data_IF_571774803507
#
_entry.id   IF_571774803507
#
_cell.length_a   1.000
_cell.length_b   1.000
_cell.length_c   1.000
_cell.angle_alpha   90.00
_cell.angle_beta   90.00
_cell.angle_gamma   90.00
#
_symmetry.space_group_name_H-M   'P 1'
#
loop_
_entity.id
_entity.type
_entity.pdbx_description
1 polymer ?
#
# COMPACT_ATOMS: atom_id res chain seq x y z
N UNK A 1 6.03 -30.88 52.15
CA UNK A 1 5.48 -30.54 51.09
C UNK A 1 4.48 -28.88 50.40
N UNK A 2 5.62 -28.27 49.93
CA UNK A 2 6.16 -26.95 50.07
C UNK A 2 6.46 -26.63 49.11
N UNK A 3 6.02 -26.05 47.36
CA UNK A 3 6.98 -25.70 46.39
C UNK A 3 6.08 -25.67 45.34
N UNK A 4 4.92 -25.95 45.46
CA UNK A 4 3.80 -26.05 44.33
C UNK A 4 3.49 -24.20 43.57
N UNK A 5 3.52 -23.30 44.67
CA UNK A 5 2.82 -22.08 44.64
C UNK A 5 3.68 -21.51 43.34
N UNK A 6 4.85 -21.46 42.95
CA UNK A 6 5.33 -20.70 42.55
C UNK A 6 5.02 -20.55 40.92
N UNK A 7 5.00 -22.06 40.46
CA UNK A 7 4.82 -21.80 39.10
C UNK A 7 3.39 -21.72 38.56
N UNK A 8 2.25 -21.56 39.47
CA UNK A 8 1.01 -20.77 38.52
C UNK A 8 1.38 -19.63 38.44
N UNK A 9 2.20 -18.93 38.91
CA UNK A 9 2.08 -17.24 38.69
C UNK A 9 2.91 -17.18 37.33
N UNK A 10 4.30 -18.25 37.23
CA UNK A 10 4.88 -18.01 35.62
C UNK A 10 4.03 -17.95 34.78
N UNK A 11 2.55 -19.17 34.84
CA UNK A 11 2.18 -19.43 33.78
C UNK A 11 1.05 -18.41 33.04
N UNK A 12 0.42 -17.45 34.33
CA UNK A 12 -0.05 -16.36 34.12
C UNK A 12 0.36 -14.51 33.32
N UNK A 13 1.57 -14.77 33.74
CA UNK A 13 2.25 -13.89 33.09
C UNK A 13 2.50 -13.89 32.00
N UNK A 14 2.71 -14.63 30.63
CA UNK A 14 2.72 -15.30 29.53
C UNK A 14 1.83 -15.21 28.59
N UNK A 15 0.57 -14.84 29.34
CA UNK A 15 -0.89 -14.85 28.65
C UNK A 15 -0.68 -13.76 28.18
N UNK A 16 -0.43 -12.64 28.89
CA UNK A 16 -0.78 -11.42 28.71
C UNK A 16 0.05 -10.14 27.71
N UNK A 17 1.10 -11.14 27.40
CA UNK A 17 2.16 -10.78 26.71
C UNK A 17 1.71 -10.38 24.93
N UNK A 18 0.06 -10.62 24.79
CA UNK A 18 -0.08 -11.05 23.28
C UNK A 18 -1.01 -10.03 22.52
N UNK A 19 -1.44 -8.81 23.86
CA UNK A 19 -2.26 -7.93 23.52
C UNK A 19 -1.83 -6.87 23.25
N UNK A 20 -0.78 -6.43 23.44
CA UNK A 20 0.10 -5.43 23.45
C UNK A 20 0.81 -4.84 21.61
N UNK A 21 -0.09 -5.45 20.50
CA UNK A 21 -0.26 -4.96 19.00
C UNK A 21 -1.27 -3.78 19.58
N UNK A 22 -0.96 -2.58 19.39
CA UNK A 22 -1.77 -1.24 19.45
C UNK A 22 -1.55 -1.10 18.58
N UNK A 23 -3.58 -1.17 18.57
CA UNK A 23 -3.96 -0.63 17.39
C UNK A 23 -4.06 1.31 16.54
N UNK A 24 -2.84 1.14 16.38
CA UNK A 24 -2.32 2.27 15.55
C UNK A 24 -3.00 1.81 14.44
N UNK A 25 -4.04 2.79 13.81
CA UNK A 25 -4.66 2.94 12.75
C UNK A 25 -4.24 3.29 11.54
N UNK A 26 -3.21 2.21 11.13
CA UNK A 26 -2.29 2.04 9.84
C UNK A 26 -3.03 2.95 8.64
N UNK A 27 -3.40 3.98 8.51
CA UNK A 27 -3.20 5.18 7.76
C UNK A 27 -2.22 4.82 6.46
N UNK A 28 -2.48 4.48 5.08
CA UNK A 28 -1.47 5.02 3.90
C UNK A 28 -1.99 5.33 2.91
N UNK A 29 -1.27 5.77 2.11
CA UNK A 29 -0.86 6.44 1.29
C UNK A 29 -0.54 5.98 0.10
N UNK A 30 -1.01 5.78 -1.30
CA UNK A 30 -0.31 4.95 -2.00
C UNK A 30 -0.36 5.67 -3.50
N UNK A 31 0.85 5.71 -4.31
CA UNK A 31 0.92 6.38 -5.46
C UNK A 31 1.51 5.27 -6.76
N UNK A 32 0.79 5.37 -7.74
CA UNK A 32 1.88 4.96 -9.14
C UNK A 32 1.60 5.88 -10.40
N UNK A 33 2.46 5.75 -10.71
CA UNK A 33 2.42 7.06 -12.30
C UNK A 33 3.36 5.79 -13.60
N UNK A 34 2.99 6.42 -14.53
CA UNK A 34 3.20 5.76 -15.68
C UNK A 34 4.07 7.28 -16.53
N UNK A 35 5.30 6.70 -16.86
CA UNK A 35 5.89 7.46 -17.43
C UNK A 35 6.35 7.21 -18.72
N UNK A 36 6.55 8.13 -20.16
CA UNK A 36 6.84 8.49 -21.05
C UNK A 36 7.36 9.67 -21.78
N UNK A 37 8.20 9.43 -22.26
CA UNK A 37 9.06 10.33 -22.94
C UNK A 37 9.65 11.84 -21.42
N UNK A 38 9.94 11.04 -20.48
CA UNK A 38 10.05 11.98 -19.42
C UNK A 38 8.57 13.08 -18.99
N UNK A 39 8.13 12.23 -19.54
CA UNK A 39 6.58 12.97 -18.58
C UNK A 39 5.73 12.07 -18.27
N UNK A 40 5.00 12.37 -17.26
CA UNK A 40 3.99 11.61 -16.26
C UNK A 40 2.92 11.29 -16.96
N UNK A 41 2.65 10.48 -18.14
CA UNK A 41 1.55 10.29 -18.90
C UNK A 41 0.38 9.93 -18.07
N UNK A 42 0.14 9.08 -16.80
CA UNK A 42 -0.66 8.68 -15.90
C UNK A 42 -0.17 8.79 -14.51
N UNK A 43 -0.98 9.19 -13.29
CA UNK A 43 -0.88 8.95 -12.17
C UNK A 43 -2.01 8.45 -11.54
N UNK A 44 -1.89 7.67 -10.70
CA UNK A 44 -3.01 7.45 -9.46
C UNK A 44 -2.88 7.61 -8.17
N UNK A 45 -3.41 8.27 -7.25
CA UNK A 45 -3.40 8.35 -5.67
C UNK A 45 -4.73 8.32 -5.28
N UNK A 46 -4.00 7.38 -4.04
CA UNK A 46 -4.89 6.96 -2.68
C UNK A 46 -4.65 7.26 -1.58
N UNK A 47 -5.60 7.95 -0.49
CA UNK A 47 -5.06 7.93 0.90
C UNK A 47 -6.11 7.27 1.73
N UNK A 48 -6.07 6.79 2.36
CA UNK A 48 -7.46 5.65 3.51
C UNK A 48 -7.61 6.93 3.94
N UNK A 49 -7.14 7.98 4.66
CA UNK A 49 -7.91 8.67 5.40
C UNK A 49 -8.91 9.87 5.04
N UNK A 50 -8.48 10.03 3.86
CA UNK A 50 -9.22 10.89 2.57
C UNK A 50 -10.12 10.06 1.91
N UNK A 51 -10.22 8.89 1.84
CA UNK A 51 -10.74 7.41 1.18
C UNK A 51 -10.66 8.12 -0.28
N UNK A 52 -10.06 9.45 -0.35
CA UNK A 52 -10.12 9.75 -2.38
C UNK A 52 -9.30 8.48 -3.33
N UNK A 53 -9.31 8.38 -3.89
CA UNK A 53 -8.72 8.10 -5.34
C UNK A 53 -8.72 8.86 -6.45
N UNK A 54 -7.53 9.54 -6.54
CA UNK A 54 -7.52 10.40 -7.95
C UNK A 54 -6.53 9.89 -9.04
N UNK A 55 -7.43 9.68 -10.15
CA UNK A 55 -6.51 9.73 -11.93
C UNK A 55 -6.42 11.01 -12.35
N UNK A 56 -5.28 10.64 -12.50
CA UNK A 56 -4.55 11.87 -13.92
C UNK A 56 -4.01 11.57 -14.85
N UNK A 57 -4.86 11.90 -16.17
CA UNK A 57 -3.98 11.38 -17.26
C UNK A 57 -3.42 12.66 -18.16
N UNK A 58 -2.83 12.27 -18.80
CA UNK A 58 -1.88 13.70 -19.83
C UNK A 58 -2.86 12.94 -21.19
N UNK A 59 -3.07 14.12 -21.69
CA UNK A 59 -4.09 13.86 -22.72
C UNK A 59 -3.53 14.91 -24.37
N UNK A 60 -3.62 14.27 -25.44
CA UNK A 60 -2.55 14.73 -26.71
C UNK A 60 -2.47 16.30 -26.77
N UNK A 61 -3.34 16.69 -26.62
CA UNK A 61 -3.42 18.76 -25.73
C UNK A 61 -2.65 19.18 -25.01
N UNK A 62 -1.60 18.00 -24.46
CA UNK A 62 -1.05 18.22 -23.27
C UNK A 62 -1.16 18.95 -22.19
N UNK A 63 -2.83 18.58 -21.80
CA UNK A 63 -3.46 18.70 -20.48
C UNK A 63 -3.74 17.42 -19.68
N UNK A 64 -4.13 17.87 -18.41
CA UNK A 64 -4.20 16.75 -17.42
C UNK A 64 -5.69 16.78 -17.22
N UNK A 65 -6.24 15.59 -17.50
CA UNK A 65 -7.63 15.49 -16.72
C UNK A 65 -7.72 14.38 -15.80
N UNK A 66 -8.18 14.75 -14.74
CA UNK A 66 -8.42 14.48 -13.08
C UNK A 66 -9.98 13.88 -13.21
N UNK A 67 -9.54 12.44 -13.07
CA UNK A 67 -11.09 11.93 -12.35
C UNK A 67 -10.71 11.54 -10.77
N UNK A 68 -11.81 11.84 -9.72
CA UNK A 68 -11.51 11.16 -8.74
C UNK A 68 -13.17 10.81 -7.90
N UNK A 69 -12.71 9.50 -7.77
CA UNK A 69 -13.99 8.65 -6.66
C UNK A 69 -13.59 8.27 -5.20
N UNK A 70 -14.34 8.13 -4.65
CA UNK A 70 -14.14 7.96 -3.36
C UNK A 70 -14.22 6.05 -2.76
N UNK A 71 -13.11 5.81 -2.80
CA UNK A 71 -12.90 4.42 -2.20
C UNK A 71 -12.78 4.07 -0.81
N UNK A 72 -14.34 3.37 0.02
CA UNK A 72 -14.41 3.00 1.46
C UNK A 72 -13.59 1.64 1.75
N UNK A 73 -12.20 2.17 1.56
CA UNK A 73 -11.36 0.34 2.37
C UNK A 73 -12.01 0.71 3.49
N UNK A 74 -12.51 -1.12 4.45
CA UNK A 74 -13.02 -1.21 5.40
C UNK A 74 -11.25 -1.37 6.53
N UNK A 75 -11.74 -1.18 7.72
CA UNK A 75 -10.82 -1.44 8.74
C UNK A 75 -10.22 -2.83 8.74
N UNK A 76 -11.16 -3.60 8.20
CA UNK A 76 -10.16 -4.91 7.77
C UNK A 76 -9.41 -4.99 6.69
N UNK A 77 -9.83 -4.36 6.06
CA UNK A 77 -9.10 -4.16 4.78
C UNK A 77 -7.58 -3.75 5.21
N UNK A 78 -7.53 -2.46 5.68
CA UNK A 78 -5.96 -1.61 5.90
C UNK A 78 -5.24 -2.67 6.58
N UNK A 79 -5.97 -3.48 7.80
CA UNK A 79 -5.81 -4.65 8.46
C UNK A 79 -4.60 -5.46 7.51
N UNK A 80 -5.15 -5.79 6.75
CA UNK A 80 -4.63 -7.25 5.66
C UNK A 80 -3.81 -6.94 5.14
N UNK A 81 -3.97 -5.26 4.61
CA UNK A 81 -2.50 -4.56 3.99
C UNK A 81 -1.29 -4.15 4.80
N UNK A 82 -1.30 -3.84 6.36
CA UNK A 82 -0.51 -3.79 7.06
C UNK A 82 -0.06 -4.88 7.68
N UNK A 83 -0.91 -5.76 7.96
CA UNK A 83 -0.45 -7.73 8.84
C UNK A 83 0.47 -8.09 7.42
N UNK A 84 0.25 -8.07 6.02
CA UNK A 84 1.18 -8.52 4.89
C UNK A 84 2.12 -7.57 4.85
N UNK A 85 2.33 -6.32 5.57
CA UNK A 85 3.65 -5.75 5.13
C UNK A 85 4.55 -6.06 6.32
N UNK A 86 4.27 -6.19 7.50
CA UNK A 86 4.75 -6.64 8.64
C UNK A 86 5.00 -7.59 8.46
N UNK A 87 4.47 -8.70 7.75
CA UNK A 87 4.49 -10.45 7.59
C UNK A 87 6.32 -10.20 6.70
N UNK A 88 6.12 -9.14 5.40
CA UNK A 88 6.50 -9.30 4.40
C UNK A 88 7.94 -9.07 4.59
N UNK A 89 7.75 -7.54 5.07
CA UNK A 89 9.18 -6.75 6.09
C UNK A 89 10.10 -6.50 4.27
N UNK A 90 9.36 -6.13 3.45
CA UNK A 90 9.78 -5.22 2.10
C UNK A 90 10.88 -4.41 3.09
N UNK A 91 12.49 -3.99 2.83
CA UNK A 91 13.09 -3.08 2.45
C UNK A 91 12.43 -1.96 2.25
N UNK A 92 12.03 -1.60 1.07
CA UNK A 92 11.39 -0.49 0.14
C UNK A 92 9.54 -0.95 0.43
N UNK A 93 9.05 0.12 0.15
CA UNK A 93 8.15 0.00 -0.34
C UNK A 93 7.55 1.03 -1.78
N UNK A 94 8.51 0.96 -2.36
CA UNK A 94 8.37 1.79 -3.75
C UNK A 94 9.26 0.79 -4.74
N UNK A 95 8.34 0.55 -5.89
CA UNK A 95 8.98 -0.13 -6.80
C UNK A 95 9.30 0.62 -8.15
N UNK A 96 9.94 0.08 -9.37
CA UNK A 96 9.99 1.04 -9.91
C UNK A 96 10.57 -0.13 -11.71
N UNK A 97 9.80 0.78 -12.71
CA UNK A 97 10.28 -0.14 -13.78
C UNK A 97 11.19 0.40 -14.58
N UNK A 98 12.17 0.10 -15.15
CA UNK A 98 13.41 0.79 -16.11
C UNK A 98 13.59 0.49 -17.26
N UNK A 99 13.17 0.93 -18.80
CA UNK A 99 13.93 0.30 -19.62
C UNK A 99 14.38 1.30 -20.11
N UNK A 100 15.77 0.54 -21.15
CA UNK A 100 16.80 1.46 -21.55
C UNK A 100 17.48 2.29 -20.18
N UNK A 101 17.24 1.80 -19.21
CA UNK A 101 17.76 2.67 -18.19
C UNK A 101 16.95 4.30 -17.89
N UNK A 102 15.86 4.41 -18.68
CA UNK A 102 14.59 5.12 -18.48
C UNK A 102 13.63 4.55 -17.18
N UNK A 103 13.48 5.23 -16.30
CA UNK A 103 12.36 5.25 -15.76
C UNK A 103 11.09 4.78 -16.59
N UNK A 104 9.95 4.26 -16.66
CA UNK A 104 8.93 3.64 -17.20
C UNK A 104 7.78 4.06 -16.39
N UNK A 105 7.73 3.36 -14.60
CA UNK A 105 7.26 2.91 -14.10
C UNK A 105 7.79 3.31 -12.65
N UNK A 106 7.04 4.00 -11.67
CA UNK A 106 6.94 4.26 -10.21
C UNK A 106 5.94 3.72 -9.56
N UNK A 107 5.64 2.48 -8.19
CA UNK A 107 4.49 2.77 -7.40
C UNK A 107 5.46 2.81 -6.05
N UNK A 108 4.49 3.10 -5.05
CA UNK A 108 4.37 3.54 -3.79
C UNK A 108 3.76 3.68 -3.16
N UNK A 109 3.87 3.00 -1.55
CA UNK A 109 2.89 2.92 -0.36
C UNK A 109 3.57 3.41 0.80
N UNK A 110 3.47 4.49 1.90
CA UNK A 110 3.37 5.45 2.39
C UNK A 110 2.72 4.96 3.79
N UNK A 111 3.05 4.12 4.94
CA UNK A 111 2.19 4.12 6.03
C UNK A 111 2.30 5.28 6.63
N UNK A 112 1.30 6.05 7.39
CA UNK A 112 1.47 6.95 8.57
C UNK A 112 1.93 6.45 9.42
N UNK A 113 3.33 6.26 9.64
CA UNK A 113 4.40 5.97 11.13
C UNK A 113 4.27 7.08 11.43
N UNK A 114 4.57 7.55 13.05
CA UNK A 114 4.28 8.76 13.43
C UNK A 114 5.61 9.44 13.83
N UNK A 115 6.46 8.98 12.33
CA UNK A 115 8.14 9.45 12.72
C UNK A 115 8.19 10.31 11.01
N UNK A 116 8.41 11.76 11.22
CA UNK A 116 8.81 12.34 10.20
C UNK A 116 10.01 11.45 9.45
N UNK A 117 10.51 10.34 9.01
CA UNK A 117 11.36 9.80 8.59
C UNK A 117 11.10 9.05 7.40
N UNK A 118 10.03 9.01 6.71
CA UNK A 118 9.89 8.54 5.43
C UNK A 118 11.12 9.71 4.58
N UNK A 119 11.50 9.23 3.81
CA UNK A 119 12.14 10.02 2.83
C UNK A 119 10.86 10.72 1.39
N UNK A 120 11.15 11.86 0.84
CA UNK A 120 10.26 11.90 -0.01
C UNK A 120 10.74 11.34 -1.38
N UNK A 121 11.59 11.19 -1.53
CA UNK A 121 11.42 10.09 -2.58
C UNK A 121 11.98 8.74 -1.80
N UNK A 122 11.08 7.78 -1.92
CA UNK A 122 11.65 6.55 -1.70
C UNK A 122 12.46 5.49 -2.24
N UNK A 123 13.46 5.52 -1.69
CA UNK A 123 14.83 4.30 -3.51
C UNK A 123 13.48 2.77 -3.47
N UNK A 124 13.59 2.87 -4.83
CA UNK A 124 13.17 2.37 -5.20
C UNK A 124 13.82 0.35 -4.84
N UNK A 125 13.08 -0.40 -4.98
CA UNK A 125 13.34 -1.99 -4.34
C UNK A 125 14.44 -2.17 -5.63
N UNK A 126 15.68 -3.05 -4.99
CA UNK A 126 16.89 -3.60 -5.38
C UNK A 126 17.10 -4.85 -5.71
N UNK A 127 16.21 -5.45 -5.18
CA UNK A 127 16.58 -6.91 -4.77
C UNK A 127 14.89 -7.39 -5.81
N UNK A 128 15.55 -8.61 -6.23
CA UNK A 128 14.38 -9.28 -6.83
C UNK A 128 13.59 -9.53 -5.91
N UNK A 129 13.62 -9.92 -4.62
CA UNK A 129 12.91 -11.02 -3.27
C UNK A 129 12.08 -9.53 -2.76
N UNK A 130 12.72 -8.47 -2.67
CA UNK A 130 12.13 -6.56 -1.90
C UNK A 130 10.94 -6.49 -3.37
N UNK A 131 11.28 -6.45 -4.47
CA UNK A 131 9.97 -6.16 -5.64
C UNK A 131 8.89 -7.54 -5.25
N UNK A 132 9.17 -8.86 -4.91
CA UNK A 132 7.98 -9.93 -4.91
C UNK A 132 7.22 -9.25 -4.19
N UNK A 133 7.77 -9.49 -2.38
CA UNK A 133 7.23 -9.05 -1.46
C UNK A 133 6.44 -8.02 -1.58
N UNK A 134 6.73 -6.50 -2.43
CA UNK A 134 6.23 -5.15 -2.53
C UNK A 134 4.84 -5.66 -3.68
N UNK A 135 5.25 -6.56 -4.77
CA UNK A 135 4.27 -6.79 -5.54
C UNK A 135 2.69 -7.66 -4.94
N UNK A 136 3.14 -8.02 -3.98
CA UNK A 136 2.36 -9.06 -2.97
C UNK A 136 1.13 -8.10 -2.12
N UNK A 137 2.06 -7.36 -1.81
CA UNK A 137 0.78 -6.01 -0.69
C UNK A 137 0.41 -4.70 -1.57
N UNK A 138 1.06 -4.84 -3.21
CA UNK A 138 0.48 -3.80 -4.05
C UNK A 138 -0.91 -4.50 -4.80
N UNK A 139 -0.69 -5.87 -4.76
CA UNK A 139 -2.08 -6.84 -5.91
C UNK A 139 -2.54 -7.10 -5.03
N UNK A 140 -2.64 -7.00 -3.45
CA UNK A 140 -3.83 -7.19 -2.45
C UNK A 140 -4.62 -5.96 -2.50
N UNK A 141 -3.71 -4.62 -2.28
CA UNK A 141 -4.46 -3.62 -2.32
C UNK A 141 -5.22 -3.26 -4.02
N UNK A 142 -4.87 -3.78 -4.91
CA UNK A 142 -5.57 -3.39 -6.04
C UNK A 142 -6.53 -4.18 -6.22
N UNK A 143 -6.73 -6.02 -5.56
CA UNK A 143 -8.01 -6.39 -5.31
C UNK A 143 -9.25 -5.79 -4.57
N UNK A 144 -8.23 -4.98 -3.54
CA UNK A 144 -9.61 -4.28 -3.15
C UNK A 144 -10.04 -3.02 -3.57
N UNK A 145 -9.64 -2.38 -4.16
CA UNK A 145 -9.60 -1.34 -5.34
C UNK A 145 -10.59 -1.43 -5.95
N UNK A 146 -10.45 -3.29 -6.81
CA UNK A 146 -11.22 -3.45 -8.05
C UNK A 146 -12.23 -4.16 -7.62
N UNK A 147 -12.24 -4.40 -6.33
CA UNK A 147 -13.55 -5.13 -5.76
C UNK A 147 -14.66 -3.67 -5.49
N UNK A 148 -14.26 -2.47 -5.36
CA UNK A 148 -15.10 -1.39 -5.08
C UNK A 148 -16.14 -0.88 -6.13
N UNK A 149 -17.22 -1.15 -6.13
CA UNK A 149 -18.12 -0.35 -7.14
C UNK A 149 -17.76 0.73 -7.79
N UNK A 150 -17.32 1.88 -6.96
CA UNK A 150 -17.29 3.12 -7.38
C UNK A 150 -15.80 3.13 -8.07
N UNK A 151 -14.87 2.49 -7.77
CA UNK A 151 -13.46 2.08 -9.03
C UNK A 151 -14.24 1.46 -10.12
N UNK A 152 -14.99 0.42 -10.16
CA UNK A 152 -15.52 -0.20 -11.96
C UNK A 152 -16.18 0.70 -12.37
N UNK A 153 -17.16 1.61 -12.24
CA UNK A 153 -17.87 2.23 -12.71
C UNK A 153 -16.81 3.52 -13.06
N UNK A 154 -15.64 3.55 -12.65
CA UNK A 154 -14.90 5.06 -13.14
C UNK A 154 -13.80 4.16 -14.12
N UNK A 155 -13.54 2.80 -14.02
CA UNK A 155 -12.66 2.09 -15.09
C UNK A 155 -13.14 0.95 -15.63
N UNK A 156 -14.48 1.03 -16.26
CA UNK A 156 -15.16 -0.22 -16.90
C UNK A 156 -14.05 -0.79 -17.43
N UNK A 157 -13.45 0.05 -18.64
CA UNK A 157 -12.42 -0.78 -19.23
C UNK A 157 -11.37 -1.77 -18.91
N UNK A 158 -11.87 -1.65 -17.53
CA UNK A 158 -10.59 -3.11 -17.10
C UNK A 158 -11.06 -4.02 -16.73
N UNK A 159 -12.50 -4.25 -16.91
CA UNK A 159 -13.40 -5.17 -16.73
C UNK A 159 -14.14 -5.99 -17.62
N UNK A 160 -13.50 -4.92 -18.44
CA UNK A 160 -14.15 -5.64 -19.82
C UNK A 160 -13.22 -6.81 -20.63
N UNK A 161 -13.22 -8.45 -20.57
CA UNK A 161 -12.38 -9.47 -21.14
C UNK A 161 -12.17 -8.95 -22.20
N UNK A 162 -10.62 -8.63 -22.99
CA UNK A 162 -10.20 -8.69 -24.04
C UNK A 162 -10.00 -10.36 -24.56
#
# INVERSE_FOLDING_TARGET
MKNFRIIYIIFLVIIQSCVAQQNMALNFSYQRVSIRDTTINRSFTYNTKSKIYEYKQLYPDGSYKTKTVEINLTSDNIKEINDLYLSLKPKSLCNCLFVENKLIYKSSITFDSNDNKQPKDPICNSSEKDKQNYLLIENKLYDFFSSSFAYREMFPEEFIKR
#
